data_IF_630776032308
#
_entry.id   IF_630776032308
#
_cell.length_a   1.000
_cell.length_b   1.000
_cell.length_c   1.000
_cell.angle_alpha   90.00
_cell.angle_beta   90.00
_cell.angle_gamma   90.00
#
_symmetry.space_group_name_H-M   'P 1'
#
loop_
_entity.id
_entity.type
_entity.pdbx_description
1 polymer ?
#
# COMPACT_ATOMS: atom_id res chain seq x y z
N UNK A 1 10.17 -15.14 -10.64
CA UNK A 1 9.45 -14.24 -9.58
C UNK A 1 10.34 -13.14 -9.56
N UNK A 2 9.74 -11.81 -9.24
CA UNK A 2 10.29 -10.43 -9.26
C UNK A 2 10.37 -10.38 -7.32
N UNK A 3 11.18 -9.49 -7.18
CA UNK A 3 11.79 -9.09 -5.78
C UNK A 3 10.16 -8.58 -4.74
N UNK A 4 9.13 -8.08 -5.97
CA UNK A 4 8.01 -7.44 -5.24
C UNK A 4 7.10 -8.40 -5.36
N UNK A 5 7.30 -9.42 -5.83
CA UNK A 5 6.04 -10.84 -5.18
C UNK A 5 6.54 -11.82 -4.29
N UNK A 6 7.95 -11.33 -3.69
CA UNK A 6 8.19 -12.13 -2.70
C UNK A 6 7.52 -11.16 -0.99
N UNK A 7 8.02 -9.92 -1.32
CA UNK A 7 7.42 -9.17 -0.43
C UNK A 7 6.12 -8.92 -0.44
N UNK A 8 5.07 -9.35 -1.03
CA UNK A 8 3.62 -9.27 -1.24
C UNK A 8 3.70 -10.85 -0.73
N UNK A 9 3.89 -11.94 -0.63
CA UNK A 9 3.57 -13.30 -0.11
C UNK A 9 3.97 -12.83 1.62
N UNK A 10 5.22 -11.73 2.11
CA UNK A 10 5.35 -11.52 3.54
C UNK A 10 4.37 -11.04 4.24
N UNK A 11 3.66 -9.94 3.03
CA UNK A 11 2.31 -9.18 3.29
C UNK A 11 1.34 -9.32 4.02
N UNK A 12 0.72 -10.83 3.43
CA UNK A 12 -0.49 -11.32 4.23
C UNK A 12 -0.61 -11.20 5.44
N UNK A 13 0.55 -10.79 6.29
CA UNK A 13 0.21 -11.24 7.52
C UNK A 13 0.17 -10.02 8.11
N UNK A 14 0.40 -8.63 7.38
CA UNK A 14 -0.06 -7.16 7.37
C UNK A 14 -1.83 -7.14 7.35
N UNK A 15 -2.63 -7.36 7.06
CA UNK A 15 -3.60 -7.53 6.49
C UNK A 15 -4.49 -8.35 7.83
N UNK A 16 -5.40 -6.80 8.21
CA UNK A 16 -6.65 -7.60 9.31
C UNK A 16 -6.79 -8.69 8.79
N UNK A 17 -7.29 -9.43 10.02
CA UNK A 17 -8.29 -10.76 9.70
C UNK A 17 -9.82 -10.59 8.36
N UNK A 18 -10.15 -11.14 8.04
CA UNK A 18 -11.09 -11.09 7.14
C UNK A 18 -11.58 -9.80 5.61
N UNK A 19 -9.75 -9.90 5.49
CA UNK A 19 -9.57 -9.01 4.26
C UNK A 19 -8.95 -10.16 3.07
N UNK A 20 -9.41 -9.94 1.90
CA UNK A 20 -8.98 -10.75 1.08
C UNK A 20 -7.82 -9.94 -0.09
N UNK A 21 -6.67 -10.94 -0.11
CA UNK A 21 -5.63 -10.37 -0.36
C UNK A 21 -5.38 -10.30 -2.40
N UNK A 22 -5.05 -8.93 -2.60
CA UNK A 22 -4.89 -8.91 -4.08
C UNK A 22 -6.07 -8.90 -4.69
N UNK A 23 -7.40 -8.33 -4.15
CA UNK A 23 -8.19 -8.06 -4.95
C UNK A 23 -8.55 -7.38 -5.96
N UNK A 24 -8.71 -7.80 -7.15
CA UNK A 24 -9.02 -6.56 -8.51
C UNK A 24 -10.24 -6.33 -8.73
N UNK A 25 -10.87 -5.08 -8.26
CA UNK A 25 -11.64 -4.44 -9.07
C UNK A 25 -11.72 -4.41 -10.65
N UNK A 26 -13.12 -4.94 -11.14
CA UNK A 26 -13.31 -4.42 -12.68
C UNK A 26 -13.79 -2.99 -12.52
N UNK A 27 -13.33 -2.33 -13.54
CA UNK A 27 -13.76 -0.76 -13.38
C UNK A 27 -14.03 -0.67 -14.65
N UNK A 28 -15.41 -0.44 -15.03
CA UNK A 28 -16.27 0.21 -16.39
C UNK A 28 -16.92 2.14 -15.73
N UNK A 29 -15.92 3.24 -16.90
CA UNK A 29 -16.33 4.01 -16.53
C UNK A 29 -16.15 5.01 -18.20
N UNK A 30 -18.02 5.25 -18.33
CA UNK A 30 -17.99 5.98 -19.73
C UNK A 30 -17.52 5.12 -20.61
N UNK A 31 -17.31 3.84 -20.94
CA UNK A 31 -16.95 3.16 -22.17
C UNK A 31 -15.27 2.43 -21.92
N UNK A 32 -14.52 2.90 -20.88
CA UNK A 32 -12.95 2.68 -20.26
C UNK A 32 -13.20 1.34 -19.51
N UNK A 33 -12.66 0.37 -19.62
CA UNK A 33 -12.58 -0.52 -18.93
C UNK A 33 -11.04 -1.23 -18.48
N UNK A 34 -10.88 -1.00 -17.56
CA UNK A 34 -9.50 -1.36 -16.80
C UNK A 34 -9.85 -2.16 -15.14
N UNK A 35 -8.56 -2.31 -14.99
CA UNK A 35 -8.42 -3.50 -13.58
C UNK A 35 -7.92 -2.74 -12.33
N UNK A 36 -8.25 -2.12 -11.47
CA UNK A 36 -7.81 -1.78 -10.31
C UNK A 36 -7.32 -2.90 -8.71
N UNK A 37 -6.17 -3.42 -8.92
CA UNK A 37 -5.64 -4.50 -7.77
C UNK A 37 -5.50 -3.92 -6.29
N UNK A 38 -6.40 -4.03 -5.26
CA UNK A 38 -5.83 -3.70 -4.00
C UNK A 38 -5.07 -4.89 -3.56
N UNK A 39 -4.09 -4.18 -2.53
CA UNK A 39 -3.26 -5.17 -1.33
C UNK A 39 -4.41 -5.91 -0.33
N UNK A 40 -5.45 -5.77 0.36
CA UNK A 40 -6.52 -5.88 0.77
C UNK A 40 -8.14 -5.33 -0.07
N UNK A 41 -9.28 -6.44 0.48
CA UNK A 41 -10.26 -6.08 0.60
C UNK A 41 -11.25 -6.54 1.43
N UNK A 42 -11.91 -5.98 2.03
CA UNK A 42 -13.18 -6.84 3.40
C UNK A 42 -14.16 -6.45 2.34
N UNK A 43 -15.09 -7.44 2.16
CA UNK A 43 -16.04 -7.83 1.80
C UNK A 43 -17.57 -7.14 1.92
N UNK A 44 -17.42 -7.10 3.36
CA UNK A 44 -18.59 -6.71 3.71
C UNK A 44 -18.35 -5.69 4.63
N UNK A 45 -17.61 -4.87 5.03
CA UNK A 45 -17.27 -3.45 5.27
C UNK A 45 -16.95 -2.97 4.38
N UNK A 46 -16.55 -3.09 2.87
CA UNK A 46 -16.19 -2.88 1.72
C UNK A 46 -15.22 -1.83 1.66
N UNK A 47 -14.12 -2.21 2.68
CA UNK A 47 -12.69 -1.76 3.14
C UNK A 47 -11.86 -2.44 1.83
N UNK A 48 -10.77 -1.09 1.15
CA UNK A 48 -9.54 -1.51 0.42
C UNK A 48 -8.61 -0.88 1.69
N UNK A 49 -7.53 -1.53 1.20
CA UNK A 49 -6.18 -1.40 2.24
C UNK A 49 -5.00 -1.32 0.67
N UNK A 50 -4.14 -0.52 0.72
CA UNK A 50 -2.89 -0.26 0.22
C UNK A 50 -1.50 -0.73 1.11
N UNK A 51 -0.29 -1.29 0.59
CA UNK A 51 0.63 -1.28 1.57
C UNK A 51 1.41 -0.42 0.74
N UNK A 52 2.13 0.82 0.97
CA UNK A 52 2.97 1.27 0.46
C UNK A 52 4.43 0.95 1.01
N UNK A 53 5.41 0.19 0.66
CA UNK A 53 6.65 -0.28 1.03
C UNK A 53 7.50 0.94 0.39
N UNK A 54 8.33 1.30 1.51
CA UNK A 54 9.82 2.05 0.96
C UNK A 54 11.36 1.18 1.55
N UNK A 55 11.58 0.44 0.67
CA UNK A 55 13.23 0.04 0.65
C UNK A 55 14.20 1.41 1.35
N UNK A 56 14.09 2.52 0.95
CA UNK A 56 14.62 3.07 1.87
C UNK A 56 15.06 3.30 3.06
N UNK A 57 16.26 2.94 3.21
CA UNK A 57 16.67 2.78 4.79
C UNK A 57 17.41 4.41 5.20
N UNK A 58 17.34 5.23 4.00
CA UNK A 58 17.85 7.22 4.11
C UNK A 58 16.94 7.55 4.92
N UNK A 59 17.40 8.76 5.03
CA UNK A 59 16.36 9.63 5.86
C UNK A 59 15.37 10.09 5.12
N UNK A 60 15.39 10.19 3.84
CA UNK A 60 14.15 10.78 2.96
C UNK A 60 13.45 9.73 1.80
N UNK A 61 12.55 9.43 1.54
CA UNK A 61 11.87 8.29 0.67
C UNK A 61 12.34 8.97 -0.46
N UNK A 62 12.49 8.38 -1.68
CA UNK A 62 13.26 8.12 -3.25
C UNK A 62 11.63 9.12 -3.89
N UNK A 63 12.21 9.72 -4.66
CA UNK A 63 11.02 10.28 -5.87
C UNK A 63 9.91 9.05 -6.51
N UNK A 64 10.50 8.36 -6.89
CA UNK A 64 9.55 6.87 -7.15
C UNK A 64 8.79 6.14 -5.75
N UNK A 65 9.04 6.70 -4.89
CA UNK A 65 8.21 6.03 -3.29
C UNK A 65 6.96 6.93 -2.98
N UNK A 66 7.36 8.14 -3.39
CA UNK A 66 6.28 9.09 -3.20
C UNK A 66 5.59 9.40 -4.39
N UNK A 67 5.95 8.53 -5.35
CA UNK A 67 4.87 8.48 -6.58
C UNK A 67 3.99 7.07 -6.47
N UNK A 68 4.77 6.21 -5.92
CA UNK A 68 3.64 5.17 -5.14
C UNK A 68 2.99 5.62 -4.79
N UNK A 69 2.89 6.17 -3.62
CA UNK A 69 1.98 6.41 -2.59
C UNK A 69 0.95 7.12 -3.16
N UNK A 70 1.26 8.46 -3.72
CA UNK A 70 0.36 9.41 -4.21
C UNK A 70 -0.59 8.33 -5.18
N UNK A 71 -0.19 7.22 -6.42
CA UNK A 71 -1.08 6.97 -6.99
C UNK A 71 -1.69 5.86 -5.93
N UNK A 72 -1.49 5.32 -5.09
CA UNK A 72 -1.79 3.73 -4.41
C UNK A 72 -3.53 4.89 -3.48
N UNK A 73 -3.28 6.47 -2.91
CA UNK A 73 -3.99 7.38 -2.40
C UNK A 73 -5.09 7.38 -3.58
N UNK A 74 -4.54 8.05 -4.80
CA UNK A 74 -5.30 8.08 -6.00
C UNK A 74 -6.52 7.29 -6.54
N UNK A 75 -5.54 5.68 -6.55
CA UNK A 75 -6.69 4.40 -7.02
C UNK A 75 -7.96 4.64 -5.48
N UNK A 76 -7.18 4.62 -4.64
CA UNK A 76 -8.80 4.64 -3.62
C UNK A 76 -9.49 5.60 -3.52
N UNK A 77 -9.03 6.50 -4.25
CA UNK A 77 -10.13 7.74 -4.07
C UNK A 77 -11.03 7.45 -5.38
N UNK A 78 -10.33 6.85 -6.75
CA UNK A 78 -11.09 7.07 -7.26
C UNK A 78 -12.20 5.64 -7.26
N UNK A 79 -12.16 4.51 -6.75
CA UNK A 79 -12.67 3.49 -6.28
C UNK A 79 -13.53 4.02 -5.47
N UNK A 80 -14.02 5.10 -4.38
CA UNK A 80 -14.79 5.23 -3.40
C UNK A 80 -15.95 6.36 -4.64
N UNK A 81 -15.26 7.01 -4.99
CA UNK A 81 -16.17 7.92 -6.20
C UNK A 81 -16.91 6.87 -6.73
N UNK A 82 -15.99 5.78 -7.27
CA UNK A 82 -17.11 4.90 -8.31
C UNK A 82 -18.01 3.93 -7.37
N UNK A 83 -18.17 4.27 -6.12
CA UNK A 83 -19.07 3.71 -4.87
C UNK A 83 -18.39 2.08 -4.73
N UNK A 84 -17.32 1.72 -5.39
CA UNK A 84 -16.98 0.09 -5.04
C UNK A 84 -16.42 -0.05 -3.16
N UNK A 85 -15.84 0.98 -3.08
CA UNK A 85 -15.44 0.71 -1.92
C UNK A 85 -16.09 1.98 -0.92
N UNK A 86 -16.33 1.83 0.23
CA UNK A 86 -17.42 2.27 1.33
C UNK A 86 -15.74 3.20 2.34
N UNK A 87 -14.76 2.74 2.54
CA UNK A 87 -13.48 3.00 3.07
C UNK A 87 -12.18 2.65 2.09
N UNK A 88 -10.98 3.50 2.31
CA UNK A 88 -10.05 2.99 2.13
C UNK A 88 -8.63 3.50 3.05
N UNK A 89 -7.67 2.35 3.14
CA UNK A 89 -6.80 2.71 3.77
C UNK A 89 -4.90 2.24 3.59
N UNK A 90 -3.98 3.40 3.65
CA UNK A 90 -3.15 3.51 3.18
C UNK A 90 -2.10 3.17 4.67
N UNK A 91 -1.49 1.52 4.28
CA UNK A 91 -0.18 1.33 5.21
C UNK A 91 0.98 1.68 4.68
N UNK A 92 1.76 2.84 5.66
CA UNK A 92 2.88 2.79 4.93
C UNK A 92 4.07 2.28 5.74
N UNK A 93 4.84 1.27 5.89
CA UNK A 93 6.00 0.38 5.97
C UNK A 93 7.26 1.24 6.65
N UNK A 94 7.76 2.22 6.21
CA UNK A 94 8.88 2.79 6.31
C UNK A 94 8.87 3.92 7.05
N UNK A 95 9.83 4.27 8.11
CA UNK A 95 9.70 5.74 9.06
C UNK A 95 10.40 6.76 8.23
N UNK A 96 10.94 6.28 7.31
CA UNK A 96 11.28 7.89 6.41
C UNK A 96 9.99 8.13 5.48
N UNK A 97 9.16 7.35 4.87
CA UNK A 97 8.07 7.26 4.47
C UNK A 97 7.16 8.39 5.70
N UNK A 98 6.16 7.61 6.85
CA UNK A 98 6.31 8.25 7.65
C UNK A 98 6.37 9.42 8.28
N UNK A 99 7.80 10.35 8.30
CA UNK A 99 8.08 11.40 8.80
C UNK A 99 7.35 11.86 7.87
N UNK A 100 7.93 11.86 6.20
CA UNK A 100 7.62 12.60 5.46
C UNK A 100 6.05 13.23 4.81
N UNK A 101 5.58 11.60 5.07
CA UNK A 101 3.73 12.25 4.91
C UNK A 101 3.30 13.15 6.42
N UNK A 102 3.76 13.10 6.92
CA UNK A 102 3.97 14.32 8.56
C UNK A 102 3.85 14.99 8.21
N UNK A 103 5.10 15.66 7.29
CA UNK A 103 5.33 17.12 7.35
C UNK A 103 5.08 17.48 6.18
N UNK A 104 4.75 16.69 4.99
CA UNK A 104 3.96 17.63 3.45
C UNK A 104 3.02 17.59 3.79
N UNK A 105 1.91 16.83 4.49
CA UNK A 105 1.02 16.00 4.79
C UNK A 105 -0.60 17.18 4.45
N UNK A 106 -0.58 18.03 3.09
CA UNK A 106 -1.13 19.05 3.22
C UNK A 106 -2.12 18.08 2.60
N UNK A 107 -2.04 18.07 1.14
CA UNK A 107 -3.11 16.59 0.28
C UNK A 107 -3.20 15.33 1.24
N UNK A 108 -2.67 15.11 1.84
CA UNK A 108 -3.54 13.55 3.00
C UNK A 108 -4.14 13.89 4.27
N UNK A 109 -4.36 15.36 4.14
CA UNK A 109 -5.37 15.79 5.26
C UNK A 109 -6.33 15.59 4.34
N UNK A 110 -6.14 16.51 3.13
CA UNK A 110 -7.40 16.72 2.32
C UNK A 110 -7.63 15.09 1.75
N UNK A 111 -7.52 14.32 1.89
CA UNK A 111 -7.56 12.75 1.07
C UNK A 111 -8.39 12.88 2.59
N UNK A 112 -7.73 12.37 3.52
CA UNK A 112 -8.77 12.44 4.87
C UNK A 112 -9.93 12.95 5.54
N UNK A 113 -9.81 14.01 4.91
CA UNK A 113 -11.18 15.03 5.21
C UNK A 113 -12.39 14.56 4.09
N UNK A 114 -11.72 14.94 2.90
CA UNK A 114 -12.74 14.88 1.72
C UNK A 114 -12.92 13.58 1.53
N UNK A 115 -12.66 12.64 1.76
CA UNK A 115 -12.61 11.00 1.05
C UNK A 115 -12.43 9.96 2.09
N UNK A 116 -12.58 10.29 3.46
CA UNK A 116 -12.34 9.68 4.45
C UNK A 116 -11.46 8.05 3.65
N UNK A 117 -10.08 8.54 3.39
CA UNK A 117 -9.35 7.72 3.27
C UNK A 117 -7.58 7.84 4.24
N UNK A 118 -8.46 6.53 5.54
CA UNK A 118 -7.18 6.57 6.68
C UNK A 118 -5.46 6.48 6.44
N UNK A 119 -4.91 7.15 6.47
CA UNK A 119 -3.61 6.65 6.41
C UNK A 119 -2.87 5.98 7.61
N UNK A 120 -2.36 4.95 7.76
CA UNK A 120 -2.40 4.50 9.04
C UNK A 120 -0.72 4.18 8.65
N UNK A 121 0.31 5.17 9.30
CA UNK A 121 1.50 4.91 9.14
C UNK A 121 1.91 4.11 9.98
N UNK A 122 2.55 2.92 9.77
CA UNK A 122 3.24 1.81 10.72
C UNK A 122 4.23 1.82 10.37
N UNK A 123 5.68 2.42 11.34
CA UNK A 123 6.83 2.10 11.79
C UNK A 123 7.07 0.39 11.95
N UNK A 124 7.25 -0.01 11.21
CA UNK A 124 7.87 -1.66 11.32
C UNK A 124 9.26 -1.48 12.28
N UNK A 125 8.98 -1.15 13.38
CA UNK A 125 9.97 -1.41 14.62
C UNK A 125 10.90 -2.67 14.83
N UNK A 126 10.05 -4.05 13.96
CA UNK A 126 10.67 -5.02 14.11
C UNK A 126 11.88 -5.55 13.63
N UNK A 127 13.03 -5.05 14.55
CA UNK A 127 14.10 -5.98 13.59
C UNK A 127 14.32 -7.32 13.03
N UNK A 128 13.49 -8.09 13.49
CA UNK A 128 13.82 -9.86 13.36
C UNK A 128 12.90 -9.57 11.74
N UNK A 129 11.67 -8.64 11.39
CA UNK A 129 10.93 -8.97 10.42
C UNK A 129 11.14 -8.13 8.98
N UNK A 130 12.33 -7.17 9.37
CA UNK A 130 12.89 -6.55 8.50
C UNK A 130 14.41 -7.62 8.11
N UNK A 131 14.85 -8.25 9.53
CA UNK A 131 16.31 -9.71 8.55
C UNK A 131 15.31 -10.52 8.62
N UNK A 132 13.85 -11.20 8.07
CA UNK A 132 13.80 -12.26 7.87
C UNK A 132 13.70 -11.89 6.15
N UNK A 133 12.57 -10.66 6.46
CA UNK A 133 12.51 -9.81 4.44
C UNK A 133 13.67 -10.05 4.06
N UNK A 134 14.65 -9.44 4.57
CA UNK A 134 15.87 -8.83 3.85
C UNK A 134 16.50 -9.85 3.31
N UNK A 135 16.76 -11.36 4.17
CA UNK A 135 16.38 -12.95 4.37
C UNK A 135 16.56 -13.48 3.02
N UNK A 136 14.91 -12.94 2.48
CA UNK A 136 13.77 -13.39 1.90
C UNK A 136 14.73 -12.99 0.72
N UNK A 137 15.00 -11.72 0.21
CA UNK A 137 15.52 -11.33 -0.67
C UNK A 137 16.54 -11.58 -1.40
N UNK A 138 17.39 -11.73 -0.05
CA UNK A 138 18.85 -11.68 -0.59
C UNK A 138 18.89 -13.56 -1.34
N UNK A 139 17.94 -14.63 -0.21
CA UNK A 139 18.57 -16.03 -1.36
C UNK A 139 17.78 -15.77 -2.31
N UNK A 140 16.27 -15.07 -2.76
CA UNK A 140 16.18 -14.81 -4.47
C UNK A 140 16.84 -14.56 -5.30
N UNK A 141 17.80 -13.59 -4.77
CA UNK A 141 18.59 -12.92 -5.54
C UNK A 141 19.79 -13.52 -6.08
N UNK A 142 19.90 -14.86 -4.92
CA UNK A 142 21.14 -15.59 -5.02
C UNK A 142 20.53 -16.85 -6.39
N UNK A 143 19.60 -17.11 -6.32
CA UNK A 143 18.86 -18.26 -6.62
C UNK A 143 18.22 -17.80 -8.34
N UNK A 144 18.57 -16.71 -8.73
CA UNK A 144 18.24 -16.00 -10.40
C UNK A 144 19.38 -15.72 -10.99
N UNK A 145 21.23 -16.02 -10.09
CA UNK A 145 21.70 -15.94 -10.58
C UNK A 145 22.54 -17.77 -11.04
#
# INVERSE_FOLDING_TARGET
MSNTDILRSSEADLLPPGFIQHYVFAIEVDGYKGEAEVDGYHPSSREAIEICQSESMGESPKPGQKRKLASDVLKLVLLKQLGMISRGRVFVTSPAMYTWCQQSGSWLNAARRHYCIDIILKAHSRKVMRKKVRNALLRARKEMR
#
